data_IF_961644539224
#
_entry.id   IF_961644539224
#
_cell.length_a   1.000
_cell.length_b   1.000
_cell.length_c   1.000
_cell.angle_alpha   90.00
_cell.angle_beta   90.00
_cell.angle_gamma   90.00
#
_symmetry.space_group_name_H-M   'P 1'
#
loop_
_entity.id
_entity.type
_entity.pdbx_description
1 polymer ?
#
# COMPACT_ATOMS: atom_id res chain seq x y z
N UNK A 1 -22.97 -35.01 28.87
CA UNK A 1 -23.25 -36.50 28.26
C UNK A 1 -22.07 -36.51 26.80
N UNK A 2 -20.48 -36.73 27.49
CA UNK A 2 -19.88 -37.45 26.38
C UNK A 2 -20.90 -38.27 25.48
N UNK A 3 -20.80 -38.32 24.01
CA UNK A 3 -20.64 -39.70 23.07
C UNK A 3 -20.38 -39.61 21.94
N UNK A 4 -18.69 -40.19 22.58
CA UNK A 4 -18.24 -40.90 21.85
C UNK A 4 -18.79 -42.05 21.04
N UNK A 5 -18.69 -42.77 19.61
CA UNK A 5 -19.15 -43.78 19.52
C UNK A 5 -18.47 -43.59 18.01
N UNK A 6 -16.69 -44.32 18.22
CA UNK A 6 -16.22 -45.25 16.98
C UNK A 6 -16.83 -45.80 15.88
N UNK A 7 -16.43 -46.10 14.63
CA UNK A 7 -16.36 -47.06 13.95
C UNK A 7 -15.35 -47.06 12.37
N UNK A 8 -14.52 -47.66 12.83
CA UNK A 8 -13.58 -47.85 11.47
C UNK A 8 -13.56 -49.15 11.80
N UNK A 9 -14.00 -50.22 10.49
CA UNK A 9 -12.44 -50.43 9.67
C UNK A 9 -11.81 -50.42 8.13
N UNK A 10 -11.03 -50.66 7.41
CA UNK A 10 -10.77 -51.39 6.49
C UNK A 10 -11.19 -51.12 5.43
N UNK A 11 -10.54 -51.52 3.98
CA UNK A 11 -9.06 -51.46 3.77
C UNK A 11 -9.07 -51.81 1.97
N UNK A 12 -7.88 -51.37 1.97
CA UNK A 12 -7.10 -51.77 0.22
C UNK A 12 -7.79 -51.09 -0.67
N UNK A 13 -6.83 -50.70 -1.44
CA UNK A 13 -6.28 -49.85 -3.05
C UNK A 13 -7.46 -50.68 -3.97
N UNK A 14 -7.38 -50.15 -5.12
CA UNK A 14 -7.78 -50.37 -6.54
C UNK A 14 -7.59 -48.76 -7.16
N UNK A 15 -6.01 -48.80 -7.58
CA UNK A 15 -6.03 -47.79 -8.51
C UNK A 15 -6.33 -47.72 -10.05
N UNK A 16 -7.03 -47.25 -10.56
CA UNK A 16 -7.51 -47.05 -11.67
C UNK A 16 -7.32 -45.55 -12.17
N UNK A 17 -6.07 -45.49 -13.15
CA UNK A 17 -5.73 -44.17 -13.90
C UNK A 17 -7.06 -44.82 -15.32
N UNK A 18 -7.82 -43.48 -15.23
CA UNK A 18 -8.73 -43.17 -16.77
C UNK A 18 -8.33 -42.09 -16.89
N UNK A 19 -7.65 -42.19 -17.78
CA UNK A 19 -7.01 -41.14 -18.75
C UNK A 19 -7.87 -39.93 -19.89
N UNK A 20 -7.75 -39.10 -20.15
CA UNK A 20 -8.37 -38.18 -20.74
C UNK A 20 -10.39 -38.10 -20.99
N UNK A 21 -9.93 -36.91 -21.18
CA UNK A 21 -10.83 -35.83 -21.63
C UNK A 21 -11.03 -34.48 -21.50
N UNK A 22 -10.08 -33.60 -21.85
CA UNK A 22 -10.59 -32.29 -22.33
C UNK A 22 -10.94 -31.38 -21.34
N UNK A 23 -10.45 -30.28 -21.15
CA UNK A 23 -10.45 -29.03 -21.32
C UNK A 23 -9.62 -28.20 -21.36
N UNK A 24 -8.84 -27.94 -22.75
CA UNK A 24 -8.01 -26.82 -23.23
C UNK A 24 -8.75 -26.28 -24.38
N UNK A 25 -8.26 -24.83 -24.32
CA UNK A 25 -8.87 -23.90 -24.36
C UNK A 25 -10.49 -23.05 -24.18
N UNK A 26 -9.89 -21.85 -23.89
CA UNK A 26 -10.99 -20.76 -23.56
C UNK A 26 -11.06 -20.07 -22.31
N UNK A 27 -9.85 -20.00 -21.29
CA UNK A 27 -10.25 -18.96 -20.74
C UNK A 27 -8.84 -18.16 -20.97
N UNK A 28 -9.26 -17.21 -21.92
CA UNK A 28 -8.09 -15.98 -22.05
C UNK A 28 -7.75 -15.56 -20.77
N UNK A 29 -6.29 -15.34 -19.99
CA UNK A 29 -5.91 -14.67 -19.27
C UNK A 29 -5.83 -13.59 -19.75
N UNK A 30 -6.18 -12.55 -18.52
CA UNK A 30 -5.94 -11.09 -19.17
C UNK A 30 -4.93 -10.87 -18.59
N UNK A 31 -3.47 -10.56 -19.48
CA UNK A 31 -2.21 -10.34 -18.98
C UNK A 31 -2.78 -8.77 -19.55
N UNK A 32 -2.64 -8.35 -18.26
CA UNK A 32 -2.44 -6.94 -18.06
C UNK A 32 -0.87 -6.69 -18.34
N UNK A 33 -0.86 -5.75 -19.50
CA UNK A 33 1.09 -5.18 -19.39
C UNK A 33 1.75 -5.02 -18.27
N UNK A 34 2.41 -6.23 -17.81
CA UNK A 34 3.53 -5.68 -17.04
C UNK A 34 4.30 -4.61 -17.38
N UNK A 35 3.77 -2.82 -16.59
CA UNK A 35 4.55 -1.77 -17.23
C UNK A 35 5.96 -2.01 -16.71
N UNK A 36 7.01 -2.62 -17.27
CA UNK A 36 8.20 -2.23 -17.61
C UNK A 36 8.19 -0.82 -17.46
N UNK A 37 9.43 -0.31 -16.84
CA UNK A 37 9.73 1.03 -17.02
C UNK A 37 10.25 1.01 -18.29
N UNK A 38 10.03 2.41 -19.08
CA UNK A 38 9.90 2.47 -20.57
C UNK A 38 11.50 3.21 -20.20
N UNK A 39 12.95 2.62 -20.38
CA UNK A 39 13.85 2.69 -20.58
C UNK A 39 14.48 2.50 -22.36
N UNK A 40 13.71 3.55 -22.83
CA UNK A 40 13.31 3.57 -24.17
C UNK A 40 14.84 4.52 -25.02
N UNK A 41 15.65 4.13 -25.19
CA UNK A 41 17.27 4.27 -25.79
C UNK A 41 17.22 4.39 -27.08
N UNK A 42 16.87 5.71 -27.87
CA UNK A 42 16.64 6.33 -28.82
C UNK A 42 18.34 6.75 -29.93
N UNK A 43 18.11 6.49 -31.05
CA UNK A 43 19.55 6.32 -31.66
C UNK A 43 19.70 8.14 -32.04
N UNK A 44 21.06 8.40 -32.19
CA UNK A 44 21.59 9.86 -32.42
C UNK A 44 20.85 10.17 -33.48
N UNK A 45 19.87 10.99 -33.68
CA UNK A 45 19.28 11.76 -35.22
C UNK A 45 19.15 13.48 -34.14
N UNK A 46 20.12 14.55 -34.98
CA UNK A 46 19.91 15.68 -34.75
C UNK A 46 18.81 16.31 -34.64
N UNK A 47 17.81 15.85 -33.35
CA UNK A 47 16.34 16.49 -33.08
C UNK A 47 17.28 16.98 -31.62
N UNK A 48 16.60 17.90 -31.14
CA UNK A 48 16.57 18.56 -29.79
C UNK A 48 16.83 17.46 -28.95
N UNK A 49 17.89 17.65 -27.75
CA UNK A 49 18.32 16.52 -26.91
C UNK A 49 17.48 17.02 -25.50
N UNK A 50 16.09 16.04 -25.71
CA UNK A 50 15.22 15.95 -24.46
C UNK A 50 15.49 15.36 -23.79
N UNK A 51 16.03 15.26 -22.16
CA UNK A 51 16.44 14.07 -21.50
C UNK A 51 14.89 13.72 -20.98
N UNK A 52 15.39 12.20 -20.44
CA UNK A 52 14.43 11.21 -20.22
C UNK A 52 13.24 12.34 -18.99
N UNK A 53 12.14 11.75 -18.68
CA UNK A 53 11.69 12.26 -18.20
C UNK A 53 11.48 11.35 -16.97
N UNK A 54 11.88 12.05 -16.00
CA UNK A 54 11.96 11.41 -14.43
C UNK A 54 11.62 11.83 -13.18
N UNK A 55 11.20 11.50 -12.34
CA UNK A 55 10.74 12.01 -10.90
C UNK A 55 12.04 12.63 -9.93
N UNK A 56 12.20 13.80 -10.13
CA UNK A 56 13.65 14.82 -9.55
C UNK A 56 13.29 14.39 -7.70
N UNK A 57 12.06 14.12 -7.38
CA UNK A 57 11.87 14.26 -5.61
C UNK A 57 12.98 12.81 -5.52
N UNK A 58 12.56 11.85 -5.86
CA UNK A 58 12.81 10.50 -6.11
C UNK A 58 14.81 10.30 -5.66
N UNK A 59 15.22 11.27 -5.79
CA UNK A 59 17.22 11.40 -5.46
C UNK A 59 17.01 12.76 -5.16
N UNK A 60 16.17 13.71 -4.46
CA UNK A 60 16.31 14.65 -3.56
C UNK A 60 16.89 14.95 -2.34
N UNK A 61 17.46 15.52 -1.99
CA UNK A 61 17.34 16.29 -0.38
C UNK A 61 16.33 16.89 0.13
N UNK A 62 15.12 16.61 0.77
CA UNK A 62 14.40 17.62 1.65
C UNK A 62 14.71 17.51 2.92
N UNK A 63 13.83 18.78 3.17
CA UNK A 63 14.06 19.77 4.94
C UNK A 63 12.83 20.13 5.05
N UNK A 64 12.15 20.14 6.66
CA UNK A 64 11.15 20.54 6.56
C UNK A 64 11.45 21.41 7.98
N UNK A 65 10.76 22.71 8.53
CA UNK A 65 10.63 22.72 9.44
C UNK A 65 9.87 22.36 10.59
N UNK A 66 8.96 21.80 9.97
CA UNK A 66 7.83 20.91 11.15
C UNK A 66 7.43 20.06 10.78
N UNK A 67 6.98 18.84 11.99
CA UNK A 67 6.81 17.80 11.75
C UNK A 67 6.12 17.17 12.70
N UNK A 68 4.99 16.85 12.59
CA UNK A 68 3.98 16.17 13.64
C UNK A 68 4.97 15.34 14.91
N UNK A 69 4.31 15.43 15.91
CA UNK A 69 5.28 14.83 16.66
C UNK A 69 6.56 14.69 17.59
N UNK A 70 6.86 15.87 16.92
CA UNK A 70 8.59 16.22 17.55
C UNK A 70 8.29 16.46 19.08
N UNK A 71 7.64 17.30 19.59
CA UNK A 71 7.52 17.34 20.75
C UNK A 71 6.64 16.17 22.22
N UNK A 72 6.19 15.14 21.37
CA UNK A 72 5.23 14.01 21.95
C UNK A 72 4.35 13.66 21.17
N UNK A 73 3.56 13.34 21.87
CA UNK A 73 1.91 12.33 20.91
C UNK A 73 1.25 13.73 20.56
N UNK A 74 1.00 14.04 19.40
CA UNK A 74 -0.26 14.85 18.88
C UNK A 74 -1.23 14.24 18.58
N UNK A 75 -2.53 14.88 17.97
CA UNK A 75 -3.85 14.36 17.87
C UNK A 75 -3.96 15.42 16.43
N UNK A 76 -3.96 14.46 15.43
CA UNK A 76 -4.75 15.50 14.41
C UNK A 76 -6.35 14.57 13.72
N UNK A 77 -6.72 15.54 13.29
CA UNK A 77 -7.98 15.22 12.76
C UNK A 77 -8.18 15.38 10.85
N UNK A 78 -8.90 14.72 10.17
CA UNK A 78 -9.01 14.87 8.74
C UNK A 78 -10.01 16.04 8.48
N UNK A 79 -10.33 17.27 8.43
CA UNK A 79 -11.25 17.87 8.59
C UNK A 79 -11.86 17.48 6.96
N UNK A 80 -12.90 16.49 7.18
CA UNK A 80 -14.24 16.29 6.02
C UNK A 80 -14.88 16.73 6.23
N UNK A 81 -15.88 17.58 5.99
CA UNK A 81 -17.17 18.36 6.35
C UNK A 81 -17.82 17.10 6.63
N UNK A 82 -18.41 16.99 7.45
CA UNK A 82 -19.27 16.51 7.63
C UNK A 82 -21.02 16.71 7.13
N UNK A 83 -21.63 15.74 6.15
CA UNK A 83 -23.25 15.31 5.91
C UNK A 83 -23.57 16.07 7.10
N UNK A 84 -24.73 16.68 6.35
CA UNK A 84 -25.82 17.31 7.73
C UNK A 84 -26.21 16.17 7.99
N UNK A 85 -26.63 15.72 9.53
CA UNK A 85 -27.50 14.46 10.05
C UNK A 85 -26.76 13.46 10.41
N UNK A 86 -25.61 13.16 10.69
CA UNK A 86 -24.92 12.14 11.39
C UNK A 86 -24.43 12.54 12.61
N UNK A 87 -23.91 12.18 14.10
CA UNK A 87 -23.13 12.19 15.01
C UNK A 87 -21.77 11.95 14.62
N UNK A 88 -20.82 12.61 14.98
CA UNK A 88 -20.06 12.55 14.73
C UNK A 88 -18.89 11.80 15.63
N UNK A 89 -18.95 10.57 15.71
CA UNK A 89 -18.23 9.62 16.57
C UNK A 89 -16.99 9.30 15.91
N UNK A 90 -16.04 10.27 15.92
CA UNK A 90 -14.68 10.13 15.76
C UNK A 90 -14.10 9.44 14.80
N UNK A 91 -14.22 9.16 13.50
CA UNK A 91 -13.59 7.94 13.11
C UNK A 91 -12.05 8.55 12.17
N UNK A 92 -12.34 9.68 12.08
CA UNK A 92 -11.37 10.94 11.37
C UNK A 92 -10.03 11.17 11.92
N UNK A 93 -10.15 11.02 13.35
CA UNK A 93 -8.53 11.30 13.91
C UNK A 93 -7.97 10.19 14.24
N UNK A 94 -6.67 10.68 14.19
CA UNK A 94 -5.30 9.74 15.10
C UNK A 94 -4.19 10.50 15.34
N UNK A 95 -3.63 9.64 16.06
CA UNK A 95 -2.03 9.89 16.62
C UNK A 95 -1.19 9.84 15.88
N UNK A 96 -0.31 11.16 15.73
CA UNK A 96 0.79 11.16 15.50
C UNK A 96 2.18 11.33 16.78
N UNK A 97 3.14 10.70 16.28
CA UNK A 97 3.97 10.33 17.55
C UNK A 97 5.23 10.12 16.88
N UNK A 98 6.63 10.84 16.68
CA UNK A 98 7.29 10.59 15.63
C UNK A 98 8.87 9.80 16.36
N UNK A 99 8.31 9.80 17.95
CA UNK A 99 9.30 8.93 18.79
C UNK A 99 8.80 7.61 18.93
N UNK A 100 7.15 7.20 18.53
CA UNK A 100 6.75 6.23 18.99
C UNK A 100 7.35 4.93 18.32
N UNK A 101 7.65 3.64 19.31
CA UNK A 101 7.76 2.43 18.73
C UNK A 101 6.92 1.74 17.04
N UNK A 102 5.90 2.26 16.87
CA UNK A 102 4.85 1.72 15.81
C UNK A 102 5.00 3.19 14.65
N UNK A 103 5.62 2.58 13.19
CA UNK A 103 5.75 3.32 12.18
C UNK A 103 4.57 4.05 11.79
N UNK A 104 3.70 3.06 12.18
CA UNK A 104 2.58 4.20 11.64
C UNK A 104 1.73 4.84 12.20
N UNK A 105 2.30 5.52 13.06
CA UNK A 105 2.17 6.75 14.48
C UNK A 105 3.43 8.17 13.44
N UNK A 106 4.07 7.38 12.53
CA UNK A 106 5.02 8.50 12.31
C UNK A 106 4.81 8.67 10.93
N UNK A 107 5.22 9.94 10.62
CA UNK A 107 4.90 11.24 9.14
C UNK A 107 6.25 11.95 9.12
N UNK A 108 7.39 11.34 9.30
CA UNK A 108 8.69 12.33 8.61
C UNK A 108 8.77 12.41 7.05
N UNK A 109 9.52 13.61 6.87
CA UNK A 109 9.63 14.38 5.65
C UNK A 109 10.08 13.45 4.57
N UNK A 110 10.23 11.97 5.41
CA UNK A 110 11.34 11.45 3.75
C UNK A 110 10.08 10.74 3.17
N UNK A 111 8.76 10.75 3.69
CA UNK A 111 7.48 10.08 3.54
C UNK A 111 6.62 10.77 2.19
N UNK A 112 7.64 12.06 1.87
CA UNK A 112 6.93 12.79 1.13
C UNK A 112 7.62 12.18 -0.39
N UNK A 113 8.95 11.76 -0.44
CA UNK A 113 9.62 10.85 -1.66
C UNK A 113 10.35 9.92 -1.62
N UNK A 114 9.46 9.03 -0.89
CA UNK A 114 9.32 7.63 -0.99
C UNK A 114 8.96 6.51 -1.51
N UNK A 115 8.30 7.09 -2.49
CA UNK A 115 7.40 6.67 -3.53
C UNK A 115 6.16 5.57 -3.09
N UNK A 116 5.92 5.64 -1.79
CA UNK A 116 4.85 5.05 -1.10
C UNK A 116 3.39 5.51 -0.61
N UNK A 117 2.30 4.87 -0.36
CA UNK A 117 1.20 5.82 0.14
C UNK A 117 1.48 6.00 1.28
N UNK A 118 3.01 6.60 1.49
CA UNK A 118 2.86 7.35 3.08
C UNK A 118 2.58 8.67 2.90
N UNK A 119 2.70 9.33 3.60
CA UNK A 119 2.58 10.94 3.73
C UNK A 119 3.53 11.46 5.18
N UNK A 120 4.37 12.69 4.51
CA UNK A 120 4.62 13.81 5.63
C UNK A 120 3.49 14.53 6.69
N UNK A 121 3.39 14.81 7.45
CA UNK A 121 2.72 15.66 8.58
C UNK A 121 3.03 16.87 9.17
N UNK A 122 2.64 17.91 8.96
CA UNK A 122 3.17 18.94 9.58
C UNK A 122 2.23 18.84 11.00
N UNK A 123 2.58 20.02 12.45
CA UNK A 123 2.02 20.08 13.23
C UNK A 123 0.50 20.18 13.55
N UNK A 124 -0.29 19.83 14.50
CA UNK A 124 -1.68 19.90 14.84
C UNK A 124 -1.89 21.43 14.70
N UNK A 125 -3.37 21.55 14.42
CA UNK A 125 -3.40 23.43 14.39
C UNK A 125 -3.62 23.78 16.36
N UNK A 126 -3.66 22.65 17.44
CA UNK A 126 -4.00 22.83 18.51
C UNK A 126 -2.02 23.71 18.82
N UNK A 127 -1.07 23.25 17.74
CA UNK A 127 0.22 23.34 18.15
C UNK A 127 0.65 24.36 17.11
N UNK A 128 -0.13 25.21 16.42
CA UNK A 128 -0.19 25.70 14.92
C UNK A 128 -0.59 27.55 15.57
#
# INVERSE_FOLDING_TARGET
TVRDKRGSPGARLLSLTVALSWCGSLLGQPRWPQQRPQQQQAAPQQRGLFPAVLNLASNALITTNATCGKRGPEMYCKLVEHVPGQPARNPQCRTCDQHSRNPNLRHPISNAIDGKNTWWQSPSIQNG
#
